data_IF_037671312736
#
_entry.id   IF_037671312736
#
_cell.length_a   1.000
_cell.length_b   1.000
_cell.length_c   1.000
_cell.angle_alpha   90.00
_cell.angle_beta   90.00
_cell.angle_gamma   90.00
#
_symmetry.space_group_name_H-M   'P 1'
#
loop_
_entity.id
_entity.type
_entity.pdbx_description
1 polymer ?
#
# COMPACT_ATOMS: atom_id res chain seq x y z
N UNK A 1 52.03 34.99 -17.15
CA UNK A 1 52.16 33.46 -16.64
C UNK A 1 50.82 33.12 -16.33
N UNK A 2 50.53 32.16 -16.90
CA UNK A 2 48.72 31.55 -16.81
C UNK A 2 49.24 29.52 -17.45
N UNK A 3 49.09 29.47 -16.16
CA UNK A 3 49.42 28.06 -15.76
C UNK A 3 48.27 27.05 -15.90
N UNK A 4 47.98 26.22 -16.83
CA UNK A 4 46.80 25.02 -17.13
C UNK A 4 47.10 24.30 -16.56
N UNK A 5 46.18 23.87 -15.25
CA UNK A 5 46.12 22.69 -14.31
C UNK A 5 45.36 21.49 -15.23
N UNK A 6 46.08 20.36 -15.77
CA UNK A 6 45.87 19.42 -16.76
C UNK A 6 44.77 18.82 -16.09
N UNK A 7 43.39 18.74 -16.05
CA UNK A 7 42.33 17.65 -15.82
C UNK A 7 43.21 16.42 -16.11
N UNK A 8 43.36 15.80 -14.86
CA UNK A 8 43.93 13.81 -15.33
C UNK A 8 42.45 13.37 -15.88
N UNK A 9 42.48 13.09 -16.56
CA UNK A 9 41.12 11.38 -17.45
C UNK A 9 41.47 10.59 -16.65
N UNK A 10 40.59 10.88 -15.30
CA UNK A 10 40.17 9.73 -14.21
C UNK A 10 39.32 8.58 -15.31
N UNK A 11 40.09 6.89 -15.07
CA UNK A 11 39.91 6.01 -15.95
C UNK A 11 37.96 5.96 -15.97
N UNK A 12 37.25 6.09 -16.94
CA UNK A 12 36.10 5.55 -17.45
C UNK A 12 35.89 4.11 -17.59
N UNK A 13 36.31 3.26 -16.34
CA UNK A 13 36.39 2.10 -15.95
C UNK A 13 34.41 2.04 -16.08
N UNK A 14 33.86 1.13 -16.71
CA UNK A 14 32.09 0.73 -16.19
C UNK A 14 32.22 -0.09 -14.82
N UNK A 15 33.42 -0.03 -14.13
CA UNK A 15 33.23 -0.91 -13.10
C UNK A 15 33.63 0.13 -11.74
N UNK A 16 34.34 1.46 -11.97
CA UNK A 16 34.54 2.34 -11.20
C UNK A 16 32.87 3.47 -11.41
N UNK A 17 31.76 3.64 -12.54
CA UNK A 17 30.69 4.06 -12.45
C UNK A 17 29.85 3.31 -11.93
N UNK A 18 29.85 1.88 -11.75
CA UNK A 18 29.17 0.98 -10.75
C UNK A 18 29.45 1.14 -9.58
N UNK A 19 30.33 1.32 -8.97
CA UNK A 19 30.93 2.10 -7.37
C UNK A 19 30.61 2.67 -7.40
N UNK A 20 30.26 3.90 -8.03
CA UNK A 20 29.03 4.94 -8.01
C UNK A 20 28.39 4.98 -7.71
N UNK A 21 27.70 3.91 -7.40
CA UNK A 21 25.92 3.81 -7.73
C UNK A 21 25.99 3.66 -5.87
N UNK A 22 25.69 3.82 -5.50
CA UNK A 22 24.99 3.61 -3.94
C UNK A 22 23.80 3.93 -4.30
N UNK A 23 23.32 1.98 -4.19
CA UNK A 23 22.14 1.63 -3.93
C UNK A 23 20.70 2.04 -2.42
N UNK A 24 22.09 2.69 -1.26
CA UNK A 24 21.55 3.16 -0.13
C UNK A 24 20.49 4.75 -0.93
N UNK A 25 20.94 4.89 -1.68
CA UNK A 25 20.47 6.17 -2.15
C UNK A 25 18.91 6.22 -3.29
N UNK A 26 19.07 5.37 -4.17
CA UNK A 26 17.87 4.46 -5.07
C UNK A 26 16.75 4.71 -4.12
N UNK A 27 16.89 3.56 -2.46
CA UNK A 27 15.90 3.22 -1.87
C UNK A 27 15.20 4.43 -0.80
N UNK A 28 14.94 5.74 -0.69
CA UNK A 28 13.75 6.25 0.05
C UNK A 28 13.94 6.06 1.60
N UNK A 29 15.27 5.62 1.95
CA UNK A 29 15.23 5.56 3.46
C UNK A 29 16.01 6.63 4.35
N UNK A 30 16.66 6.89 3.17
CA UNK A 30 17.59 8.08 4.28
C UNK A 30 16.74 9.60 4.36
N UNK A 31 16.25 9.84 5.54
CA UNK A 31 15.46 10.80 6.06
C UNK A 31 16.47 12.37 6.30
N UNK A 32 17.38 12.34 6.13
CA UNK A 32 18.43 13.36 6.42
C UNK A 32 18.88 14.38 5.20
N UNK A 33 17.52 15.22 5.04
CA UNK A 33 17.33 16.08 4.12
C UNK A 33 15.79 16.13 3.25
N UNK A 34 15.00 17.25 3.32
CA UNK A 34 13.68 17.24 2.80
C UNK A 34 14.55 17.61 0.75
N UNK A 35 14.71 16.36 0.46
CA UNK A 35 14.95 16.26 -0.81
C UNK A 35 13.62 16.81 -1.75
N UNK A 36 14.09 17.19 -3.15
CA UNK A 36 13.08 17.35 -3.89
C UNK A 36 11.98 16.35 -4.43
N UNK A 37 12.28 15.02 -3.98
CA UNK A 37 11.61 13.89 -4.24
C UNK A 37 10.74 13.94 -3.13
N UNK A 38 10.46 14.17 -2.57
CA UNK A 38 9.29 14.32 -1.36
C UNK A 38 8.32 15.32 -1.84
N UNK A 39 8.46 15.93 -3.00
CA UNK A 39 7.38 17.14 -3.16
C UNK A 39 7.21 16.50 -4.76
N UNK A 40 8.24 15.93 -5.45
CA UNK A 40 7.87 15.34 -6.99
C UNK A 40 7.05 13.49 -6.70
N UNK A 41 7.36 12.76 -5.59
CA UNK A 41 7.07 11.89 -5.68
C UNK A 41 5.34 12.39 -4.70
N UNK A 42 4.08 12.46 -5.21
CA UNK A 42 3.13 13.12 -4.63
C UNK A 42 2.35 11.83 -3.67
N UNK A 43 2.75 10.53 -3.71
CA UNK A 43 2.47 9.43 -2.84
C UNK A 43 3.09 9.56 -1.61
N UNK A 44 4.42 9.75 -2.07
CA UNK A 44 5.01 9.89 -0.37
C UNK A 44 4.41 11.25 0.86
N UNK A 45 3.95 12.74 -0.17
CA UNK A 45 3.62 13.57 0.39
C UNK A 45 2.23 13.21 0.78
N UNK A 46 1.60 12.02 0.60
CA UNK A 46 0.02 11.75 1.29
C UNK A 46 0.73 10.68 2.39
N UNK A 47 1.40 10.01 2.80
CA UNK A 47 1.48 9.34 3.23
C UNK A 47 1.98 9.55 5.04
N UNK A 48 2.13 10.58 4.75
CA UNK A 48 1.98 12.05 6.40
C UNK A 48 0.67 12.49 6.73
N UNK A 49 -0.18 12.76 5.40
CA UNK A 49 -1.75 13.47 5.94
C UNK A 49 -2.34 11.61 6.11
N UNK A 50 -2.21 10.39 5.40
CA UNK A 50 -2.38 9.20 6.08
C UNK A 50 -1.81 9.00 7.53
N UNK A 51 -2.30 10.26 8.28
CA UNK A 51 -2.08 10.30 9.91
C UNK A 51 -2.62 8.89 10.52
N UNK A 52 -1.84 8.26 11.59
CA UNK A 52 -2.60 6.98 11.99
C UNK A 52 -4.18 6.92 12.70
N UNK A 53 -4.71 6.51 11.88
CA UNK A 53 -6.52 6.79 12.44
C UNK A 53 -6.59 6.52 14.13
N UNK A 54 -6.08 5.77 14.51
CA UNK A 54 -5.82 5.35 15.67
C UNK A 54 -5.50 6.76 16.90
N UNK A 55 -4.12 6.89 15.90
CA UNK A 55 -3.59 8.27 16.90
C UNK A 55 -4.75 9.59 17.04
N UNK A 56 -4.88 9.56 15.62
CA UNK A 56 -6.03 10.46 15.74
C UNK A 56 -7.45 10.20 16.89
N UNK A 57 -7.71 8.98 17.07
CA UNK A 57 -8.58 8.37 17.75
C UNK A 57 -8.60 8.96 19.44
N UNK A 58 -7.04 8.31 19.40
CA UNK A 58 -6.72 8.69 20.96
C UNK A 58 -6.20 10.17 21.32
N UNK A 59 -5.96 11.00 20.12
CA UNK A 59 -5.65 12.08 20.54
C UNK A 59 -7.36 13.24 20.43
N UNK A 60 -8.29 12.40 20.01
CA UNK A 60 -9.75 13.13 20.15
C UNK A 60 -10.38 12.90 21.55
N UNK A 61 -9.76 11.21 21.67
CA UNK A 61 -10.47 11.11 22.99
C UNK A 61 -10.17 11.66 24.21
N UNK A 62 -8.77 11.76 24.39
CA UNK A 62 -7.79 12.78 25.42
C UNK A 62 -8.43 14.33 25.16
N UNK A 63 -8.59 14.54 24.09
CA UNK A 63 -8.71 15.74 24.01
C UNK A 63 -10.66 16.34 24.64
N UNK A 64 -11.28 15.36 24.44
CA UNK A 64 -12.64 15.49 24.82
C UNK A 64 -12.91 15.28 26.68
N UNK A 65 -12.07 13.95 26.89
CA UNK A 65 -11.90 14.05 28.57
C UNK A 65 -10.61 15.09 29.13
N UNK A 66 -10.29 15.74 28.36
CA UNK A 66 -9.27 16.46 29.09
C UNK A 66 -10.55 17.89 28.81
N UNK A 67 -10.96 18.08 28.29
CA UNK A 67 -12.50 19.12 28.45
C UNK A 67 -13.77 18.69 29.05
N UNK A 68 -13.89 17.61 28.90
CA UNK A 68 -14.71 17.00 30.13
C UNK A 68 -14.74 17.58 32.12
N UNK A 69 -13.09 16.79 32.00
CA UNK A 69 -12.13 17.37 33.47
C UNK A 69 -12.44 18.82 33.90
N UNK A 70 -11.89 19.70 32.66
CA UNK A 70 -11.93 21.14 32.80
C UNK A 70 -13.22 22.13 32.95
N UNK A 71 -14.21 21.22 32.76
CA UNK A 71 -15.90 21.68 33.07
C UNK A 71 -16.52 21.03 34.35
N UNK A 72 -15.73 20.10 34.63
CA UNK A 72 -16.22 19.45 36.08
C UNK A 72 -15.46 20.17 37.42
N UNK A 73 -14.35 20.75 36.98
CA UNK A 73 -13.78 21.83 38.10
C UNK A 73 -14.49 23.06 37.65
N UNK A 74 -14.67 23.61 38.77
CA UNK A 74 -15.39 24.74 39.41
C UNK A 74 -14.61 25.77 39.26
N UNK A 75 -13.20 26.27 39.13
CA UNK A 75 -12.29 27.16 38.60
C UNK A 75 -12.67 28.09 37.44
N UNK A 76 -12.60 29.41 38.07
CA UNK A 76 -12.66 30.23 36.77
C UNK A 76 -11.71 30.09 35.69
N UNK A 77 -10.44 29.93 36.15
CA UNK A 77 -9.65 29.62 34.60
C UNK A 77 -9.68 28.29 34.09
N UNK A 78 -10.16 27.42 34.67
CA UNK A 78 -10.30 26.08 33.91
C UNK A 78 -11.39 26.12 33.30
N UNK A 79 -12.90 27.28 33.33
CA UNK A 79 -13.75 27.14 31.96
C UNK A 79 -12.94 28.06 31.18
N UNK A 80 -12.22 29.25 31.48
CA UNK A 80 -11.30 30.27 30.32
C UNK A 80 -10.78 29.11 29.67
N UNK A 81 -10.37 27.88 30.48
CA UNK A 81 -9.57 27.27 28.99
C UNK A 81 -10.18 26.47 28.45
N UNK A 82 -10.92 26.33 28.85
CA UNK A 82 -12.07 24.97 28.28
C UNK A 82 -13.09 26.02 27.18
N UNK A 83 -13.28 27.20 27.45
CA UNK A 83 -13.54 27.69 25.94
C UNK A 83 -12.81 28.16 25.19
N UNK A 84 -11.47 28.80 25.46
CA UNK A 84 -10.26 28.91 24.32
C UNK A 84 -10.03 27.80 23.03
N UNK A 85 -10.06 26.36 24.11
CA UNK A 85 -9.86 25.35 23.36
C UNK A 85 -10.95 24.93 22.29
N UNK A 86 -12.69 25.60 23.12
CA UNK A 86 -13.98 25.44 22.38
C UNK A 86 -13.91 26.05 20.61
N UNK A 87 -13.50 27.40 20.99
CA UNK A 87 -13.27 28.80 20.29
C UNK A 87 -12.35 28.06 19.32
N UNK A 88 -11.10 28.10 20.00
CA UNK A 88 -9.81 27.67 19.19
C UNK A 88 -10.21 26.71 17.71
N UNK A 89 -11.10 25.66 17.82
CA UNK A 89 -11.25 24.86 17.24
C UNK A 89 -12.08 25.50 15.53
N UNK A 90 -12.88 26.07 16.20
CA UNK A 90 -13.73 27.19 15.55
C UNK A 90 -13.52 28.13 14.61
N UNK A 91 -12.68 28.64 15.25
CA UNK A 91 -11.57 29.90 14.18
C UNK A 91 -10.83 29.48 13.50
N UNK A 92 -10.35 28.20 13.56
CA UNK A 92 -9.59 27.59 12.51
C UNK A 92 -10.38 26.96 11.35
N UNK A 93 -11.45 26.51 11.96
CA UNK A 93 -12.52 25.99 10.96
C UNK A 93 -12.89 27.37 10.11
N UNK A 94 -13.46 28.33 10.45
CA UNK A 94 -13.73 29.57 9.93
C UNK A 94 -12.71 29.92 9.14
N UNK A 95 -11.28 30.25 9.61
CA UNK A 95 -10.46 30.29 9.00
C UNK A 95 -10.07 29.54 7.08
N UNK A 96 -10.65 27.98 7.57
CA UNK A 96 -10.74 27.37 6.49
C UNK A 96 -9.80 25.46 6.75
N UNK A 97 -9.41 26.03 7.98
CA UNK A 97 -8.85 24.81 8.47
C UNK A 97 -9.83 23.49 8.98
N UNK A 98 -9.68 22.62 7.87
CA UNK A 98 -10.55 21.11 8.24
C UNK A 98 -9.71 20.73 9.36
N UNK A 99 -10.46 20.76 10.58
CA UNK A 99 -10.29 20.29 12.01
C UNK A 99 -11.30 18.77 11.85
N UNK A 100 -10.56 17.50 12.31
CA UNK A 100 -10.68 16.23 11.81
C UNK A 100 -10.84 15.30 13.12
N UNK A 101 -11.50 15.84 14.01
CA UNK A 101 -10.83 15.66 16.01
C UNK A 101 -12.98 15.16 16.47
N UNK A 102 -13.16 14.28 15.45
CA UNK A 102 -14.76 13.78 15.47
C UNK A 102 -14.22 12.39 15.94
N UNK A 103 -14.60 11.67 17.07
CA UNK A 103 -13.99 9.95 17.41
C UNK A 103 -15.58 9.33 16.58
N UNK A 104 -16.50 9.26 16.57
CA UNK A 104 -17.87 8.76 15.93
C UNK A 104 -17.21 8.55 14.27
N UNK A 105 -16.77 9.72 13.45
CA UNK A 105 -16.16 9.67 11.96
C UNK A 105 -15.08 9.01 11.70
N UNK A 106 -14.34 9.10 13.20
CA UNK A 106 -12.76 8.30 13.30
C UNK A 106 -13.17 6.86 13.01
N UNK A 107 -13.43 6.56 14.26
CA UNK A 107 -14.12 5.03 14.02
C UNK A 107 -14.82 4.52 13.00
N UNK A 108 -15.77 5.08 11.78
CA UNK A 108 -16.28 4.49 10.92
C UNK A 108 -15.43 4.86 10.02
N UNK A 109 -14.30 5.68 9.66
CA UNK A 109 -13.16 6.11 8.72
C UNK A 109 -12.53 4.39 8.98
N UNK A 110 -12.01 3.81 10.38
CA UNK A 110 -11.42 2.79 10.60
C UNK A 110 -12.35 1.61 9.93
N UNK A 111 -13.26 1.38 10.31
CA UNK A 111 -14.43 0.64 9.56
C UNK A 111 -14.06 0.60 8.16
N UNK A 112 -14.48 1.94 8.02
CA UNK A 112 -14.25 1.19 5.82
C UNK A 112 -12.84 0.93 5.27
N UNK A 113 -12.02 1.40 6.27
CA UNK A 113 -10.14 0.99 5.77
C UNK A 113 -10.40 -0.26 6.07
N UNK A 114 -10.93 -1.43 7.09
CA UNK A 114 -11.37 -2.24 6.99
C UNK A 114 -11.75 -2.94 6.40
N UNK A 115 -12.88 -2.46 6.13
CA UNK A 115 -13.64 -3.03 4.67
C UNK A 115 -12.96 -3.39 3.56
N UNK A 116 -12.59 -2.22 3.02
CA UNK A 116 -11.52 -2.08 1.75
C UNK A 116 -10.50 -3.11 2.26
N UNK A 117 -9.46 -3.66 2.74
CA UNK A 117 -8.65 -4.36 3.57
C UNK A 117 -9.19 -5.84 2.87
N UNK A 118 -10.34 -6.05 3.92
CA UNK A 118 -10.68 -7.57 3.62
C UNK A 118 -11.18 -7.74 2.41
N UNK A 119 -11.77 -6.71 1.56
CA UNK A 119 -12.33 -6.99 0.29
C UNK A 119 -11.43 -7.22 -0.38
N UNK A 120 -9.97 -6.40 -0.95
CA UNK A 120 -8.88 -6.49 -1.78
C UNK A 120 -8.32 -7.62 -1.18
N UNK A 121 -8.47 -8.45 0.20
CA UNK A 121 -7.93 -9.46 0.14
C UNK A 121 -8.70 -10.58 -0.24
N UNK A 122 -9.79 -10.92 -0.51
CA UNK A 122 -10.42 -11.39 -0.95
C UNK A 122 -10.45 -11.75 -2.41
N UNK A 123 -10.54 -10.25 -3.02
CA UNK A 123 -9.75 -10.30 -4.43
C UNK A 123 -8.39 -10.90 -5.08
N UNK A 124 -7.54 -10.80 -4.04
CA UNK A 124 -6.63 -11.21 -4.13
C UNK A 124 -6.52 -12.98 -3.94
N UNK A 125 -6.97 -13.13 -3.17
CA UNK A 125 -6.85 -14.82 -3.15
C UNK A 125 -8.09 -15.59 -3.98
N UNK A 126 -9.33 -14.69 -4.61
CA UNK A 126 -9.64 -15.47 -5.88
C UNK A 126 -8.59 -15.30 -7.16
N UNK A 127 -7.93 -14.46 -7.00
CA UNK A 127 -7.02 -14.32 -8.32
C UNK A 127 -5.67 -15.31 -7.98
N UNK A 128 -5.49 -15.48 -7.13
CA UNK A 128 -4.42 -16.38 -6.67
C UNK A 128 -4.83 -18.27 -6.95
N UNK A 129 -6.06 -18.16 -6.78
CA UNK A 129 -6.73 -19.34 -6.83
C UNK A 129 -6.96 -20.02 -8.17
N UNK A 130 -7.86 -19.03 -9.02
CA UNK A 130 -7.76 -18.80 -10.12
C UNK A 130 -6.80 -19.12 -10.86
N UNK A 131 -5.44 -18.74 -10.84
CA UNK A 131 -4.20 -18.75 -11.09
C UNK A 131 -3.58 -20.35 -10.94
N UNK A 132 -3.96 -20.68 -9.85
CA UNK A 132 -3.40 -21.88 -9.89
C UNK A 132 -4.22 -22.88 -10.31
N UNK A 133 -5.72 -23.20 -10.95
CA UNK A 133 -6.60 -23.73 -11.06
C UNK A 133 -6.06 -23.42 -12.42
N UNK A 134 -5.78 -22.70 -13.75
CA UNK A 134 -5.54 -22.73 -14.65
C UNK A 134 -4.43 -23.44 -14.77
N UNK A 135 -3.78 -23.44 -13.55
CA UNK A 135 -2.32 -24.06 -13.62
C UNK A 135 -2.32 -25.72 -13.85
N UNK A 136 -3.13 -25.70 -13.15
CA UNK A 136 -3.62 -27.46 -12.98
C UNK A 136 -4.20 -27.94 -14.59
N UNK A 137 -5.14 -26.65 -14.68
CA UNK A 137 -6.31 -27.56 -15.76
C UNK A 137 -5.16 -27.46 -16.78
N UNK A 138 -4.15 -26.82 -17.06
CA UNK A 138 -2.97 -26.50 -18.00
C UNK A 138 -2.31 -28.13 -17.95
N UNK A 139 -1.63 -28.22 -16.68
CA UNK A 139 -1.01 -29.64 -16.23
C UNK A 139 -1.48 -30.59 -16.51
N UNK A 140 -2.99 -31.05 -16.48
CA UNK A 140 -4.00 -31.92 -16.47
C UNK A 140 -4.09 -32.29 -18.25
N UNK A 141 -4.41 -31.31 -18.49
CA UNK A 141 -4.37 -31.48 -20.37
C UNK A 141 -3.26 -31.87 -20.91
N UNK A 142 -1.72 -31.22 -20.21
CA UNK A 142 -0.66 -31.96 -21.34
C UNK A 142 -0.37 -33.60 -20.67
N UNK A 143 -0.70 -33.40 -19.46
CA UNK A 143 -0.47 -35.32 -18.79
C UNK A 143 -1.28 -35.97 -19.50
N UNK A 144 -2.70 -35.76 -19.86
CA UNK A 144 -3.22 -36.45 -21.00
C UNK A 144 -3.12 -36.73 -22.22
N UNK A 145 -2.36 -35.94 -22.83
CA UNK A 145 -1.79 -35.81 -23.83
C UNK A 145 -0.44 -36.41 -24.44
N UNK A 146 0.41 -36.35 -22.92
CA UNK A 146 1.20 -36.67 -23.14
C UNK A 146 0.77 -38.44 -22.79
N UNK A 147 0.28 -38.92 -22.14
CA UNK A 147 -0.14 -40.18 -21.99
C UNK A 147 -0.68 -40.91 -22.74
N UNK A 148 -1.83 -39.98 -23.74
CA UNK A 148 -2.16 -40.46 -24.97
C UNK A 148 -0.91 -41.07 -26.32
N UNK A 149 -0.41 -39.63 -26.65
CA UNK A 149 1.11 -40.03 -27.22
C UNK A 149 2.04 -41.15 -27.04
N UNK A 150 2.06 -41.40 -25.62
CA UNK A 150 3.07 -42.55 -25.00
C UNK A 150 2.24 -44.25 -25.35
N UNK A 151 1.11 -44.01 -25.39
CA UNK A 151 0.16 -45.25 -26.25
C UNK A 151 0.00 -45.29 -27.18
N UNK A 152 0.79 -44.29 -28.74
CA UNK A 152 0.95 -44.05 -29.95
C UNK A 152 0.09 -43.64 -30.47
N UNK A 153 -0.93 -43.00 -29.69
CA UNK A 153 -2.10 -41.86 -30.55
C UNK A 153 -1.80 -41.11 -31.11
N UNK A 154 -0.83 -40.58 -32.00
CA UNK A 154 -0.78 -39.36 -32.89
C UNK A 154 -2.28 -38.18 -33.34
N UNK A 155 -2.96 -39.03 -33.21
CA UNK A 155 -4.32 -38.40 -33.35
C UNK A 155 -4.84 -37.45 -31.80
N UNK A 156 -4.74 -38.47 -30.83
CA UNK A 156 -5.21 -37.84 -29.71
C UNK A 156 -3.90 -37.11 -28.90
N UNK A 157 -3.33 -36.55 -29.55
CA UNK A 157 -2.23 -35.82 -29.02
C UNK A 157 -2.24 -34.15 -28.21
N UNK A 158 -3.49 -33.62 -29.41
CA UNK A 158 -3.50 -32.24 -29.22
C UNK A 158 -5.13 -32.15 -29.11
N UNK A 159 -5.45 -32.52 -27.65
CA UNK A 159 -7.02 -32.68 -27.54
C UNK A 159 -6.79 -31.36 -26.90
N UNK A 160 -8.18 -30.72 -26.51
CA UNK A 160 -8.44 -29.22 -26.17
C UNK A 160 -9.26 -29.68 -24.71
N UNK A 161 -9.46 -29.32 -23.56
CA UNK A 161 -10.14 -29.70 -22.53
C UNK A 161 -11.61 -29.77 -22.12
N UNK A 162 -12.42 -29.76 -23.61
CA UNK A 162 -13.65 -29.83 -23.97
C UNK A 162 -13.50 -31.19 -24.35
N UNK A 163 -12.67 -31.64 -25.10
CA UNK A 163 -12.22 -33.07 -25.87
C UNK A 163 -12.19 -33.52 -25.18
N UNK A 164 -10.82 -33.63 -24.03
CA UNK A 164 -10.75 -34.38 -23.23
C UNK A 164 -11.88 -35.18 -22.50
N UNK A 165 -12.67 -34.11 -21.59
CA UNK A 165 -13.78 -34.82 -21.03
C UNK A 165 -14.96 -35.10 -21.93
N UNK A 166 -15.06 -34.88 -22.99
CA UNK A 166 -15.89 -36.07 -23.83
C UNK A 166 -15.56 -37.12 -24.17
N UNK A 167 -13.85 -37.34 -24.30
CA UNK A 167 -13.77 -39.11 -24.98
C UNK A 167 -13.92 -39.56 -23.21
N UNK A 168 -13.37 -39.15 -22.13
CA UNK A 168 -13.32 -39.34 -20.44
C UNK A 168 -15.00 -40.03 -20.11
N UNK A 169 -15.86 -39.23 -20.82
CA UNK A 169 -17.17 -40.02 -20.87
C UNK A 169 -17.75 -40.99 -21.66
N UNK A 170 -17.28 -41.26 -23.03
CA UNK A 170 -17.57 -41.84 -24.19
C UNK A 170 -16.62 -43.02 -23.69
N UNK A 171 -15.54 -43.29 -23.10
CA UNK A 171 -15.05 -44.46 -22.96
C UNK A 171 -15.60 -45.21 -20.99
N UNK A 172 -15.92 -44.45 -20.73
CA UNK A 172 -16.96 -44.98 -19.00
C UNK A 172 -18.01 -45.41 -19.11
N UNK A 173 -19.10 -45.76 -20.33
CA UNK A 173 -19.81 -46.20 -20.66
C UNK A 173 -20.25 -47.49 -21.41
#
# INVERSE_FOLDING_TARGET
KKTYVAAAAADASPKSDLATLDFGRLTGLNNNGKTDAALSNKSLANLSKAKNLEKMLADAEAKKERLEQLKKSSNEEDKAKAESMQWGDVLKEAQGDRVKDDPAKLRKAMKRKLAKKEKSRKAWASRTEQTKQNMDAKQAIRKHNLEKRKLGGAAGANLSKKRIVEQDKEGAG
#
